data_IF_717389071027
#
_entry.id   IF_717389071027
#
_cell.length_a   1.000
_cell.length_b   1.000
_cell.length_c   1.000
_cell.angle_alpha   90.00
_cell.angle_beta   90.00
_cell.angle_gamma   90.00
#
_symmetry.space_group_name_H-M   'P 1'
#
loop_
_entity.id
_entity.type
_entity.pdbx_description
1 polymer ?
#
# COMPACT_ATOMS: atom_id res chain seq x y z
N UNK A 1 20.29 48.10 -19.03
CA UNK A 1 18.68 48.42 -19.71
C UNK A 1 18.81 47.28 -20.68
N UNK A 2 18.23 45.65 -20.66
CA UNK A 2 18.28 44.66 -21.78
C UNK A 2 16.69 43.87 -20.95
N UNK A 3 16.17 44.30 -21.94
CA UNK A 3 14.63 43.16 -21.61
C UNK A 3 15.04 41.93 -21.76
N UNK A 4 14.78 41.03 -21.25
CA UNK A 4 15.00 39.27 -21.96
C UNK A 4 13.41 39.25 -23.27
N UNK A 5 13.79 38.75 -23.93
CA UNK A 5 12.85 38.23 -25.04
C UNK A 5 11.46 37.50 -24.09
N UNK A 6 10.23 37.65 -25.11
CA UNK A 6 9.18 37.46 -24.68
C UNK A 6 9.28 35.24 -25.07
N UNK A 7 9.51 34.90 -24.10
CA UNK A 7 9.38 33.32 -24.25
C UNK A 7 7.87 33.31 -25.47
N UNK A 8 7.81 32.19 -26.10
CA UNK A 8 6.90 32.01 -26.64
C UNK A 8 5.27 31.20 -26.20
N UNK A 9 4.50 32.18 -25.89
CA UNK A 9 2.98 32.10 -25.50
C UNK A 9 2.73 30.87 -25.32
N UNK A 10 3.65 29.69 -24.18
CA UNK A 10 3.26 28.36 -23.98
C UNK A 10 1.92 28.03 -23.72
N UNK A 11 1.17 29.21 -23.15
CA UNK A 11 0.00 29.29 -22.45
C UNK A 11 -0.81 28.92 -23.72
N UNK A 12 -1.07 29.28 -24.64
CA UNK A 12 -2.04 29.51 -26.00
C UNK A 12 -2.30 27.60 -26.62
N UNK A 13 -0.98 26.78 -25.93
CA UNK A 13 -1.28 25.89 -26.37
C UNK A 13 -1.91 24.38 -25.34
N UNK A 14 -2.19 25.51 -24.31
CA UNK A 14 -2.31 24.06 -23.68
C UNK A 14 -4.23 24.53 -23.13
N UNK A 15 -4.73 22.96 -23.00
CA UNK A 15 -6.54 22.97 -23.04
C UNK A 15 -6.42 23.62 -22.08
N UNK A 16 -8.32 23.73 -21.88
CA UNK A 16 -8.77 24.95 -20.42
C UNK A 16 -8.77 23.98 -19.07
N UNK A 17 -8.49 22.82 -19.27
CA UNK A 17 -8.34 22.11 -17.95
C UNK A 17 -7.37 21.90 -17.69
N UNK A 18 -5.78 22.03 -18.35
CA UNK A 18 -4.53 22.36 -18.01
C UNK A 18 -4.09 23.51 -17.06
N UNK A 19 -4.84 24.79 -17.65
CA UNK A 19 -5.07 25.80 -17.01
C UNK A 19 -5.67 26.38 -15.93
N UNK A 20 -7.03 25.19 -16.03
CA UNK A 20 -8.08 25.12 -14.47
C UNK A 20 -7.03 24.26 -13.43
N UNK A 21 -6.12 23.18 -13.52
CA UNK A 21 -5.47 22.53 -12.58
C UNK A 21 -3.89 23.38 -12.13
N UNK A 22 -3.69 24.56 -13.11
CA UNK A 22 -2.55 25.33 -12.89
C UNK A 22 -3.10 26.44 -11.64
N UNK A 23 -4.13 26.95 -11.82
CA UNK A 23 -4.91 28.05 -10.82
C UNK A 23 -5.71 26.95 -9.35
N UNK A 24 -5.98 25.91 -9.40
CA UNK A 24 -6.56 25.16 -8.63
C UNK A 24 -4.70 24.55 -7.39
N UNK A 25 -4.14 24.15 -8.35
CA UNK A 25 -3.10 23.73 -7.28
C UNK A 25 -1.92 25.00 -7.22
N UNK A 26 -1.69 26.51 -6.93
CA UNK A 26 -1.18 27.25 -6.58
C UNK A 26 0.64 27.02 -6.12
N UNK A 27 0.47 26.19 -5.04
CA UNK A 27 1.48 25.22 -4.70
C UNK A 27 2.61 24.43 -5.38
N UNK A 28 2.26 24.23 -6.46
CA UNK A 28 2.98 23.12 -7.05
C UNK A 28 3.83 23.74 -8.11
N UNK A 29 3.22 25.32 -8.30
CA UNK A 29 3.97 25.89 -9.65
C UNK A 29 4.23 27.52 -9.10
N UNK A 30 5.18 28.28 -9.59
CA UNK A 30 5.63 29.96 -9.61
C UNK A 30 4.68 30.69 -9.82
N UNK A 31 4.20 31.31 -8.91
CA UNK A 31 3.51 32.82 -9.18
C UNK A 31 3.16 32.98 -10.30
N UNK A 32 3.84 33.56 -11.64
CA UNK A 32 3.96 33.88 -12.78
C UNK A 32 3.26 33.17 -13.61
N UNK A 33 3.85 31.85 -13.13
CA UNK A 33 2.62 30.82 -13.95
C UNK A 33 1.25 30.69 -13.62
N UNK A 34 1.30 30.93 -12.46
CA UNK A 34 -0.43 30.64 -11.99
C UNK A 34 -0.86 31.82 -12.43
N UNK A 35 -0.57 33.29 -12.43
CA UNK A 35 -1.08 34.43 -12.61
C UNK A 35 -1.27 34.35 -14.31
N UNK A 36 -0.41 34.10 -14.70
CA UNK A 36 -0.83 33.65 -16.75
C UNK A 36 -1.43 33.21 -17.03
N UNK A 37 -1.69 31.67 -16.24
CA UNK A 37 -2.90 30.63 -16.57
C UNK A 37 -4.35 31.48 -16.00
N UNK A 38 -4.33 32.17 -15.20
CA UNK A 38 -5.56 32.25 -15.08
C UNK A 38 -6.13 34.00 -15.57
N UNK A 39 -4.85 34.68 -16.51
CA UNK A 39 -5.00 35.36 -17.80
C UNK A 39 -6.01 35.04 -18.40
N UNK A 40 -5.57 33.57 -19.25
CA UNK A 40 -5.64 33.36 -20.33
C UNK A 40 -6.64 32.30 -20.09
N UNK A 41 -7.22 32.02 -18.94
CA UNK A 41 -8.47 30.99 -18.59
C UNK A 41 -9.98 32.54 -18.71
N UNK A 42 -9.49 33.73 -17.69
CA UNK A 42 -10.34 34.87 -18.30
C UNK A 42 -10.68 35.34 -19.47
N UNK A 43 -9.75 35.28 -20.60
CA UNK A 43 -9.66 35.87 -21.91
C UNK A 43 -10.63 34.76 -22.40
N UNK A 44 -10.47 33.44 -22.36
CA UNK A 44 -11.51 32.38 -23.06
C UNK A 44 -12.91 32.46 -22.16
N UNK A 45 -13.14 33.03 -21.38
CA UNK A 45 -14.54 33.21 -20.71
C UNK A 45 -14.80 31.94 -19.82
N UNK A 46 -14.00 31.14 -19.42
CA UNK A 46 -14.11 30.37 -18.38
C UNK A 46 -13.96 30.97 -16.97
N UNK A 47 -15.20 30.45 -16.51
CA UNK A 47 -15.67 31.11 -15.07
C UNK A 47 -14.56 30.69 -13.92
N UNK A 48 -13.57 30.94 -13.37
CA UNK A 48 -12.96 30.82 -12.42
C UNK A 48 -13.93 30.47 -11.23
N UNK A 49 -14.04 29.59 -10.57
CA UNK A 49 -15.06 29.33 -9.29
C UNK A 49 -14.14 30.57 -8.14
N UNK A 50 -14.84 31.17 -7.17
CA UNK A 50 -14.72 32.06 -6.24
C UNK A 50 -13.76 31.17 -5.21
N UNK A 51 -12.52 31.31 -4.88
CA UNK A 51 -12.05 30.59 -3.55
C UNK A 51 -12.95 30.89 -2.54
N UNK A 52 -13.44 29.94 -1.84
CA UNK A 52 -14.01 30.26 -0.51
C UNK A 52 -13.34 30.78 0.26
N UNK A 53 -13.80 32.28 0.35
CA UNK A 53 -14.04 33.23 1.62
C UNK A 53 -15.07 32.39 2.57
N UNK A 54 -13.81 31.97 3.71
CA UNK A 54 -14.66 31.87 5.10
C UNK A 54 -13.57 32.68 5.85
N UNK A 55 -14.12 33.69 6.16
CA UNK A 55 -14.14 34.86 7.10
C UNK A 55 -13.16 34.66 8.48
N UNK A 56 -11.84 35.73 8.75
CA UNK A 56 -11.56 35.83 9.66
C UNK A 56 -12.49 35.65 11.37
N UNK A 57 -12.56 35.32 12.09
CA UNK A 57 -12.68 36.00 13.42
C UNK A 57 -11.56 35.72 14.43
N UNK A 58 -10.79 36.32 15.10
CA UNK A 58 -10.45 36.40 16.01
C UNK A 58 -11.08 37.60 16.84
N UNK A 59 -10.59 38.18 18.40
CA UNK A 59 -9.75 37.78 19.07
C UNK A 59 -10.06 37.11 20.02
N UNK A 60 -8.75 36.82 21.16
CA UNK A 60 -8.78 36.34 22.44
C UNK A 60 -9.46 35.87 23.91
N UNK A 61 -9.37 35.03 24.21
CA UNK A 61 -8.95 34.46 25.51
C UNK A 61 -8.04 33.90 25.99
N UNK A 62 -7.18 34.21 26.89
CA UNK A 62 -5.78 33.29 27.65
C UNK A 62 -6.10 31.89 28.03
N UNK A 63 -5.38 31.01 27.68
CA UNK A 63 -5.44 30.01 28.76
C UNK A 63 -3.83 29.44 28.78
N UNK A 64 -2.93 29.39 29.86
CA UNK A 64 -1.57 28.97 29.79
C UNK A 64 -1.95 27.44 30.01
N UNK A 65 -0.79 26.84 28.98
CA UNK A 65 -0.61 25.46 29.21
C UNK A 65 0.99 25.47 28.82
N UNK A 66 1.91 25.71 29.29
CA UNK A 66 3.57 25.45 29.19
C UNK A 66 3.89 24.15 28.46
N UNK A 67 4.21 23.94 26.72
CA UNK A 67 5.14 22.90 26.61
C UNK A 67 6.33 22.92 27.06
N UNK A 68 6.79 21.88 28.05
CA UNK A 68 8.07 21.57 28.96
C UNK A 68 8.47 20.43 27.94
N UNK A 69 9.51 20.41 26.90
CA UNK A 69 10.65 20.50 26.15
C UNK A 69 11.43 19.64 27.02
N UNK A 70 11.08 18.02 26.67
CA UNK A 70 12.42 17.62 27.71
C UNK A 70 13.92 18.09 27.01
N UNK A 71 14.70 17.86 28.01
CA UNK A 71 16.33 18.42 27.23
C UNK A 71 16.43 16.88 27.72
N UNK A 72 17.30 16.33 26.98
CA UNK A 72 18.32 14.68 27.03
C UNK A 72 19.54 15.55 28.16
N UNK A 73 19.89 15.02 28.69
CA UNK A 73 20.55 15.07 30.59
C UNK A 73 21.90 14.83 29.38
N UNK A 74 23.11 15.53 29.35
CA UNK A 74 24.48 15.22 29.24
C UNK A 74 24.82 14.26 29.78
N UNK A 75 25.77 13.28 28.67
CA UNK A 75 26.31 12.15 29.24
C UNK A 75 27.38 11.84 28.03
N UNK A 76 28.61 12.29 28.52
CA UNK A 76 29.87 11.61 28.33
C UNK A 76 30.46 11.12 27.14
N UNK A 77 31.30 12.12 26.55
CA UNK A 77 32.24 11.68 26.03
C UNK A 77 32.68 9.75 25.68
N UNK A 78 32.99 9.77 24.56
CA UNK A 78 34.66 8.85 23.43
C UNK A 78 34.00 9.12 22.29
N UNK A 79 34.72 9.54 21.53
CA UNK A 79 35.50 8.84 20.45
C UNK A 79 35.91 9.78 19.31
N UNK A 80 37.16 10.54 19.63
CA UNK A 80 37.77 11.25 18.31
C UNK A 80 38.44 10.40 17.35
N UNK A 81 37.58 9.50 17.04
CA UNK A 81 38.02 8.41 15.78
C UNK A 81 36.98 8.54 14.75
N UNK A 82 36.30 8.83 14.61
CA UNK A 82 35.34 8.71 13.20
C UNK A 82 35.54 9.69 12.32
N UNK A 83 35.95 11.16 12.65
CA UNK A 83 36.31 11.61 11.75
C UNK A 83 37.20 12.31 10.52
N UNK A 84 38.01 10.88 10.67
CA UNK A 84 38.76 10.18 9.98
C UNK A 84 38.64 9.33 8.71
N UNK A 85 37.44 8.57 8.57
CA UNK A 85 37.43 7.91 8.07
C UNK A 85 36.16 8.33 6.68
N UNK A 86 35.41 9.13 6.81
CA UNK A 86 35.19 9.94 6.00
C UNK A 86 36.02 10.97 4.63
N UNK A 87 36.73 11.65 5.10
CA UNK A 87 37.55 11.96 3.87
C UNK A 87 38.22 11.32 3.07
N UNK A 88 38.54 9.82 3.50
CA UNK A 88 39.39 8.67 2.54
C UNK A 88 38.70 7.80 1.69
N UNK A 89 36.84 7.92 1.87
CA UNK A 89 36.05 7.46 0.53
C UNK A 89 35.53 8.63 -0.14
N UNK A 90 35.47 9.99 0.54
CA UNK A 90 35.04 10.91 -0.77
C UNK A 90 36.57 11.34 -1.65
N UNK A 91 37.52 11.12 -1.59
CA UNK A 91 38.75 10.92 -2.29
C UNK A 91 38.79 9.68 -3.29
N UNK A 92 38.76 9.00 -3.10
CA UNK A 92 39.00 7.43 -4.11
C UNK A 92 37.61 7.56 -5.07
N UNK A 93 36.17 7.84 -4.25
CA UNK A 93 34.65 8.40 -5.66
C UNK A 93 35.11 9.42 -6.88
N UNK A 94 35.88 10.27 -6.28
CA UNK A 94 35.85 11.08 -7.75
C UNK A 94 36.94 11.49 -8.62
N UNK A 95 37.91 9.84 -8.67
CA UNK A 95 38.43 9.43 -9.80
C UNK A 95 37.80 8.33 -10.93
N UNK A 96 37.08 7.75 -10.02
CA UNK A 96 36.19 7.06 -10.71
C UNK A 96 35.01 7.52 -11.80
N UNK A 97 34.94 8.78 -11.72
CA UNK A 97 33.57 9.70 -12.84
C UNK A 97 34.47 10.23 -13.50
N UNK A 98 35.41 10.16 -13.90
CA UNK A 98 36.67 10.79 -15.15
C UNK A 98 37.11 9.93 -16.76
N UNK A 99 36.18 9.07 -16.40
CA UNK A 99 36.36 8.34 -17.80
C UNK A 99 34.78 9.02 -18.75
N UNK A 100 34.77 9.99 -19.11
CA UNK A 100 33.83 10.55 -19.96
C UNK A 100 34.08 9.07 -21.51
N UNK A 101 33.49 8.25 -21.46
CA UNK A 101 33.60 7.72 -22.92
C UNK A 101 33.39 8.77 -24.04
N UNK A 102 34.22 9.88 -25.08
CA UNK A 102 33.46 10.24 -26.00
C UNK A 102 32.95 9.95 -26.88
N UNK A 103 31.14 10.34 -26.82
CA UNK A 103 30.33 9.36 -27.56
C UNK A 103 30.37 9.99 -28.98
N UNK A 104 30.87 9.22 -30.02
CA UNK A 104 30.78 9.97 -31.19
C UNK A 104 29.19 9.52 -31.54
N UNK A 105 28.52 10.60 -32.60
CA UNK A 105 27.60 10.86 -32.64
C UNK A 105 26.59 9.83 -33.80
N UNK A 106 25.85 8.85 -33.18
CA UNK A 106 25.49 7.89 -34.03
C UNK A 106 24.25 8.76 -33.94
N UNK A 107 24.08 8.28 -35.86
CA UNK A 107 23.13 8.65 -36.30
C UNK A 107 21.53 8.66 -35.47
N UNK A 108 20.56 9.07 -35.39
CA UNK A 108 19.60 9.07 -34.78
C UNK A 108 18.81 7.57 -34.94
N UNK A 109 18.87 7.31 -34.37
CA UNK A 109 18.11 5.69 -34.24
C UNK A 109 16.44 5.96 -35.21
N UNK A 110 16.32 5.61 -35.77
CA UNK A 110 14.77 5.58 -35.90
C UNK A 110 13.68 5.32 -35.53
N UNK A 111 13.23 6.10 -34.76
CA UNK A 111 12.06 6.32 -33.73
C UNK A 111 10.62 5.44 -34.39
N UNK A 112 10.85 3.86 -34.54
CA UNK A 112 10.00 3.54 -34.59
C UNK A 112 8.87 3.90 -33.67
N UNK A 113 7.79 4.22 -34.61
CA UNK A 113 6.05 5.02 -33.83
C UNK A 113 6.13 4.41 -32.63
N UNK A 114 5.47 5.19 -31.56
CA UNK A 114 5.44 4.32 -30.30
C UNK A 114 3.79 3.53 -30.55
N UNK A 115 3.12 2.35 -30.69
CA UNK A 115 1.89 1.93 -30.96
C UNK A 115 1.87 1.38 -29.33
N UNK A 116 0.40 1.66 -29.45
CA UNK A 116 -0.78 1.58 -28.14
C UNK A 116 -0.94 0.49 -28.32
N UNK A 117 -0.40 -0.67 -28.11
CA UNK A 117 -0.58 -1.83 -27.96
C UNK A 117 -1.86 -1.97 -26.79
N UNK A 118 -3.55 -2.60 -27.34
CA UNK A 118 -3.97 -2.59 -26.42
C UNK A 118 -3.86 -4.66 -25.36
N UNK A 119 -3.63 -3.56 -24.12
CA UNK A 119 -3.29 -4.25 -22.82
C UNK A 119 -4.47 -4.60 -22.53
N UNK A 120 -4.42 -6.38 -22.90
CA UNK A 120 -6.14 -7.25 -22.08
C UNK A 120 -6.09 -6.95 -20.62
N UNK A 121 -6.94 -6.28 -19.79
CA UNK A 121 -6.65 -5.90 -18.72
C UNK A 121 -7.39 -7.53 -17.97
N UNK A 122 -6.84 -7.84 -17.08
CA UNK A 122 -7.03 -9.06 -16.37
C UNK A 122 -7.30 -8.80 -14.40
N UNK A 123 -8.43 -8.23 -14.35
CA UNK A 123 -9.07 -7.70 -13.29
C UNK A 123 -8.86 -8.88 -12.45
N UNK A 124 -8.42 -8.56 -10.88
CA UNK A 124 -9.12 -9.14 -9.81
C UNK A 124 -10.28 -9.35 -9.53
N UNK A 125 -11.05 -10.46 -9.24
CA UNK A 125 -12.56 -10.53 -8.63
C UNK A 125 -13.02 -9.39 -7.61
N UNK A 126 -14.09 -9.04 -7.10
CA UNK A 126 -14.37 -8.31 -6.62
C UNK A 126 -14.91 -9.02 -5.51
N UNK A 127 -14.29 -9.35 -4.18
CA UNK A 127 -14.38 -9.28 -3.11
C UNK A 127 -15.60 -9.00 -2.00
N UNK A 128 -16.36 -7.94 -2.24
CA UNK A 128 -16.67 -7.39 -0.72
C UNK A 128 -18.15 -7.38 -0.77
N UNK A 129 -18.44 -8.08 -1.68
CA UNK A 129 -19.96 -8.57 -1.46
C UNK A 129 -19.60 -10.23 -1.03
N UNK A 130 -19.07 -10.76 -1.02
CA UNK A 130 -18.73 -12.11 -0.22
C UNK A 130 -17.84 -12.10 0.99
N UNK A 131 -16.94 -10.60 1.41
CA UNK A 131 -16.26 -10.23 2.83
C UNK A 131 -17.30 -9.92 3.41
N UNK A 132 -18.68 -8.94 3.09
CA UNK A 132 -19.35 -8.35 3.96
C UNK A 132 -20.18 -10.03 4.59
N UNK A 133 -20.71 -10.78 3.79
CA UNK A 133 -21.23 -11.45 4.27
C UNK A 133 -20.49 -12.87 5.15
N UNK A 134 -19.20 -12.86 4.84
CA UNK A 134 -18.45 -13.98 5.90
C UNK A 134 -18.07 -12.44 7.42
N UNK A 135 -18.28 -11.25 7.04
CA UNK A 135 -17.81 -10.73 8.13
C UNK A 135 -19.20 -10.84 8.82
N UNK A 136 -20.28 -10.54 8.37
CA UNK A 136 -22.10 -10.90 9.23
C UNK A 136 -21.59 -12.46 10.09
N UNK A 137 -21.16 -12.96 9.42
CA UNK A 137 -21.23 -13.98 9.36
C UNK A 137 -20.48 -14.48 11.41
N UNK A 138 -18.88 -14.30 10.63
CA UNK A 138 -18.24 -14.09 11.98
C UNK A 138 -18.28 -12.98 13.33
N UNK A 139 -19.22 -11.92 12.97
CA UNK A 139 -19.90 -11.39 14.31
C UNK A 139 -20.50 -11.81 15.02
N UNK A 140 -21.78 -12.82 14.07
CA UNK A 140 -23.00 -13.78 14.64
C UNK A 140 -22.27 -14.89 15.52
N UNK A 141 -21.40 -15.16 15.46
CA UNK A 141 -20.55 -16.21 16.10
C UNK A 141 -19.85 -15.55 17.20
N UNK A 142 -19.91 -14.71 17.98
CA UNK A 142 -19.11 -13.62 18.91
C UNK A 142 -20.34 -14.24 19.96
N UNK A 143 -19.84 -14.18 21.61
CA UNK A 143 -20.51 -13.89 22.76
C UNK A 143 -21.48 -13.08 22.60
N UNK A 144 -23.00 -13.31 23.39
CA UNK A 144 -23.68 -11.85 23.53
C UNK A 144 -23.40 -10.89 24.36
N UNK A 145 -22.59 -11.05 25.16
CA UNK A 145 -22.12 -10.16 25.77
C UNK A 145 -21.14 -8.44 24.92
N UNK A 146 -20.41 -9.65 24.20
CA UNK A 146 -19.14 -9.07 23.18
C UNK A 146 -20.32 -8.90 22.27
N UNK A 147 -21.22 -8.94 21.33
CA UNK A 147 -21.94 -8.39 20.67
C UNK A 147 -22.75 -7.15 21.10
N UNK A 148 -22.81 -6.89 22.38
CA UNK A 148 -23.76 -5.99 23.10
C UNK A 148 -22.41 -4.74 23.43
N UNK A 149 -21.63 -4.62 23.15
CA UNK A 149 -20.31 -3.87 22.98
C UNK A 149 -19.96 -3.40 21.61
N UNK A 150 -21.13 -2.38 20.85
CA UNK A 150 -21.22 -2.15 19.13
C UNK A 150 -19.62 -1.14 19.00
N UNK A 151 -18.82 -0.96 19.70
CA UNK A 151 -17.63 0.02 19.73
C UNK A 151 -16.33 -0.92 20.05
N UNK A 152 -16.70 -2.34 20.45
CA UNK A 152 -15.66 -3.28 20.34
C UNK A 152 -16.01 -4.37 19.14
N UNK A 153 -17.35 -4.60 18.82
CA UNK A 153 -17.76 -5.05 17.85
C UNK A 153 -17.50 -4.66 16.31
N UNK A 154 -17.61 -3.19 16.65
CA UNK A 154 -17.51 -2.45 15.46
C UNK A 154 -15.99 -2.29 14.84
N UNK A 155 -15.15 -1.89 15.83
CA UNK A 155 -13.25 -2.44 15.19
C UNK A 155 -12.99 -3.79 15.09
N UNK A 156 -13.80 -4.88 15.58
CA UNK A 156 -13.69 -6.07 15.50
C UNK A 156 -14.27 -6.48 13.92
N UNK A 157 -15.94 -5.61 13.98
CA UNK A 157 -15.77 -6.17 11.96
C UNK A 157 -15.26 -5.20 11.62
N UNK A 158 -14.44 -4.16 11.33
CA UNK A 158 -13.36 -3.77 10.25
C UNK A 158 -12.20 -4.81 10.07
N UNK A 159 -11.55 -4.74 11.48
CA UNK A 159 -10.52 -5.95 11.24
C UNK A 159 -10.77 -7.60 10.30
N UNK A 160 -12.08 -7.86 10.65
CA UNK A 160 -12.33 -8.64 9.82
C UNK A 160 -12.85 -8.66 8.62
N UNK A 161 -13.42 -7.29 8.00
CA UNK A 161 -13.39 -7.00 6.45
C UNK A 161 -12.16 -7.40 6.21
N UNK A 162 -11.23 -6.42 6.50
CA UNK A 162 -9.11 -6.30 6.15
C UNK A 162 -9.34 -7.79 5.69
N UNK A 163 -9.61 -8.76 7.05
CA UNK A 163 -8.57 -9.79 6.83
C UNK A 163 -9.81 -10.26 5.79
N UNK A 164 -11.42 -10.76 6.00
CA UNK A 164 -11.66 -11.19 4.57
C UNK A 164 -11.26 -10.89 3.26
N UNK A 165 -10.91 -9.27 2.96
CA UNK A 165 -10.59 -9.07 1.76
C UNK A 165 -9.29 -9.56 0.98
N UNK A 166 -8.33 -9.85 2.31
CA UNK A 166 -7.01 -10.35 2.43
C UNK A 166 -7.08 -11.95 1.95
N UNK A 167 -7.99 -12.68 2.53
CA UNK A 167 -8.05 -14.03 2.45
C UNK A 167 -8.77 -14.35 1.07
N UNK A 168 -9.94 -13.86 0.89
CA UNK A 168 -10.57 -13.87 -0.88
C UNK A 168 -9.87 -13.78 -1.71
N UNK A 169 -8.58 -12.66 -1.54
CA UNK A 169 -8.17 -12.21 -2.66
C UNK A 169 -6.98 -13.37 -2.78
N UNK A 170 -6.32 -13.71 -1.77
CA UNK A 170 -4.94 -14.76 -1.43
C UNK A 170 -5.20 -16.30 -1.97
N UNK A 171 -6.80 -16.39 -1.48
CA UNK A 171 -7.16 -17.78 -1.43
C UNK A 171 -7.92 -17.74 -3.31
N UNK A 172 -7.86 -17.08 -3.67
CA UNK A 172 -8.29 -16.83 -5.39
C UNK A 172 -6.99 -17.04 -6.04
N UNK A 173 -6.25 -16.15 -5.62
CA UNK A 173 -4.41 -16.42 -6.07
C UNK A 173 -4.17 -17.66 -6.18
N UNK A 174 -4.26 -18.45 -4.84
CA UNK A 174 -4.01 -19.91 -4.44
C UNK A 174 -4.52 -20.94 -5.64
N UNK A 175 -5.29 -20.64 -5.79
CA UNK A 175 -6.39 -21.32 -6.56
C UNK A 175 -5.87 -21.49 -8.27
N UNK A 176 -5.84 -20.49 -8.44
CA UNK A 176 -5.16 -20.10 -9.78
C UNK A 176 -3.72 -20.43 -9.60
N UNK A 177 -2.98 -20.43 -8.82
CA UNK A 177 -1.24 -21.24 -8.84
C UNK A 177 -1.44 -22.73 -8.78
N UNK A 178 -2.51 -23.58 -8.04
CA UNK A 178 -2.86 -24.64 -7.87
C UNK A 178 -3.81 -25.40 -9.28
N UNK A 179 -4.10 -24.75 -10.15
CA UNK A 179 -5.15 -25.42 -10.93
C UNK A 179 -4.58 -24.50 -12.91
N UNK A 180 -3.17 -24.66 -12.89
CA UNK A 180 -2.38 -24.16 -13.99
C UNK A 180 -3.15 -22.73 -14.61
N UNK A 181 -3.37 -22.35 -13.86
CA UNK A 181 -4.30 -20.78 -14.50
C UNK A 181 -4.05 -19.51 -14.63
N UNK A 182 -2.33 -19.75 -14.42
CA UNK A 182 -1.58 -18.28 -14.10
C UNK A 182 -0.87 -17.97 -15.20
N UNK A 183 -1.03 -16.78 -15.04
CA UNK A 183 -1.13 -15.36 -16.53
C UNK A 183 -0.14 -14.88 -16.15
N UNK A 184 0.17 -13.87 -17.15
CA UNK A 184 1.83 -13.14 -16.86
C UNK A 184 1.48 -11.94 -15.78
N UNK A 185 0.25 -11.35 -15.67
CA UNK A 185 0.14 -10.61 -14.80
C UNK A 185 -0.10 -11.01 -13.52
N UNK A 186 0.43 -12.55 -12.81
CA UNK A 186 0.37 -13.14 -11.56
C UNK A 186 1.03 -12.72 -10.68
N UNK A 187 2.24 -12.44 -11.02
CA UNK A 187 3.30 -12.28 -9.87
C UNK A 187 2.48 -10.16 -8.82
N UNK A 188 2.01 -9.35 -10.06
CA UNK A 188 1.96 -8.66 -10.18
C UNK A 188 -0.02 -8.83 -9.13
N UNK A 189 -0.84 -9.50 -9.21
CA UNK A 189 -1.75 -9.54 -8.34
C UNK A 189 -1.48 -10.37 -7.01
N UNK A 190 -0.53 -10.89 -7.28
CA UNK A 190 0.12 -11.48 -6.16
C UNK A 190 0.60 -10.30 -4.56
N UNK A 191 1.44 -9.08 -5.55
CA UNK A 191 1.47 -8.26 -4.62
C UNK A 191 0.51 -7.14 -4.21
N UNK A 192 -0.19 -7.48 -4.81
CA UNK A 192 -1.74 -6.73 -4.38
C UNK A 192 -2.45 -7.32 -3.23
N UNK A 193 -2.26 -8.54 -3.21
CA UNK A 193 -2.73 -9.97 -2.29
C UNK A 193 -2.03 -9.53 -1.14
N UNK A 194 -0.34 -9.21 -1.21
CA UNK A 194 0.38 -9.23 0.17
C UNK A 194 0.13 -7.79 0.64
N UNK A 195 0.06 -6.81 -0.01
CA UNK A 195 -0.38 -5.62 0.52
C UNK A 195 -1.48 -5.64 1.58
N UNK A 196 -2.39 -6.10 0.92
CA UNK A 196 -4.05 -6.24 1.57
C UNK A 196 -3.71 -7.17 3.00
N UNK A 197 -2.40 -8.21 3.19
CA UNK A 197 -2.20 -8.75 4.07
C UNK A 197 -1.33 -7.65 5.14
N UNK A 198 -0.19 -7.27 4.62
CA UNK A 198 0.35 -6.01 5.57
C UNK A 198 -0.44 -5.15 6.03
N UNK A 199 -1.65 -4.29 4.89
CA UNK A 199 -2.32 -3.77 5.71
C UNK A 199 -3.66 -4.44 7.07
N UNK A 200 -3.77 -5.86 7.26
CA UNK A 200 -4.03 -5.95 8.25
C UNK A 200 -3.43 -6.07 9.07
N UNK A 201 -2.14 -6.79 8.79
CA UNK A 201 -1.40 -6.55 9.89
C UNK A 201 -0.82 -5.45 10.95
N UNK A 202 -0.46 -4.38 9.76
CA UNK A 202 -0.39 -3.21 10.56
C UNK A 202 -1.31 -2.67 10.72
N UNK A 203 -2.88 -2.95 10.61
CA UNK A 203 -3.52 -2.17 11.68
C UNK A 203 -3.65 -3.29 12.90
N UNK A 204 -3.44 -4.47 12.72
CA UNK A 204 -3.23 -5.29 14.43
C UNK A 204 -2.44 -4.88 14.96
N UNK A 205 -1.32 -4.42 14.91
CA UNK A 205 -0.24 -4.35 15.62
C UNK A 205 -0.56 -2.78 16.78
N UNK A 206 -1.93 -2.13 15.68
CA UNK A 206 -2.53 -0.81 16.93
C UNK A 206 -3.11 -1.62 17.72
N UNK A 207 -3.32 -0.83 19.31
CA UNK A 207 -3.92 -1.88 20.30
C UNK A 207 -5.30 -1.42 20.27
N UNK A 208 -6.22 -2.25 19.67
CA UNK A 208 -8.14 -2.34 19.10
C UNK A 208 -8.52 -2.26 20.55
N UNK A 209 -7.97 -2.50 21.70
CA UNK A 209 -9.67 -2.01 22.97
C UNK A 209 -10.50 -3.42 22.53
N UNK A 210 -10.25 -4.42 22.15
CA UNK A 210 -10.90 -5.38 21.67
C UNK A 210 -11.32 -6.68 23.27
N UNK A 211 -12.48 -7.04 23.19
CA UNK A 211 -12.62 -8.29 24.27
C UNK A 211 -11.23 -9.70 23.83
N UNK A 212 -11.50 -10.41 24.79
CA UNK A 212 -10.44 -11.52 25.22
C UNK A 212 -10.94 -12.05 23.82
N UNK A 213 -11.90 -12.75 23.73
CA UNK A 213 -11.98 -13.38 22.92
C UNK A 213 -12.41 -12.66 21.39
N UNK A 214 -12.33 -11.67 20.88
CA UNK A 214 -12.54 -10.99 19.45
C UNK A 214 -10.99 -10.37 19.56
N UNK A 215 -9.97 -10.93 20.39
CA UNK A 215 -8.92 -10.61 20.01
C UNK A 215 -7.75 -11.81 19.52
N UNK A 216 -8.25 -13.20 20.32
CA UNK A 216 -8.27 -14.26 20.10
C UNK A 216 -8.04 -15.06 18.70
N UNK A 217 -10.07 -14.53 18.42
CA UNK A 217 -10.06 -14.40 16.95
C UNK A 217 -9.17 -13.84 15.92
N UNK A 218 -8.85 -12.73 16.20
CA UNK A 218 -8.01 -11.86 15.26
C UNK A 218 -6.39 -12.32 15.31
N UNK A 219 -6.28 -12.78 16.04
CA UNK A 219 -4.55 -13.95 16.16
C UNK A 219 -5.02 -15.27 15.18
N UNK A 220 -6.44 -15.73 15.36
CA UNK A 220 -6.74 -16.77 14.48
C UNK A 220 -6.33 -16.37 12.94
N UNK A 221 -7.08 -14.99 12.43
CA UNK A 221 -6.80 -14.18 11.26
C UNK A 221 -5.57 -14.56 11.08
N UNK A 222 -5.10 -13.96 11.76
CA UNK A 222 -3.03 -13.51 11.78
C UNK A 222 -2.45 -15.02 11.12
N UNK A 223 -2.84 -15.68 11.93
CA UNK A 223 -2.21 -17.18 11.92
C UNK A 223 -2.47 -17.32 10.07
N UNK A 224 -4.00 -17.24 9.86
CA UNK A 224 -4.35 -17.66 8.31
C UNK A 224 -3.57 -16.72 7.43
N UNK A 225 -3.42 -15.58 7.63
CA UNK A 225 -2.79 -14.43 6.62
C UNK A 225 -1.40 -14.55 6.77
N UNK A 226 -0.76 -15.16 7.52
CA UNK A 226 0.50 -15.77 8.01
C UNK A 226 0.94 -16.43 6.61
N UNK A 227 -0.02 -18.05 6.80
CA UNK A 227 -0.06 -19.02 6.17
C UNK A 227 -0.08 -18.27 4.29
N UNK A 228 -1.03 -17.87 4.13
CA UNK A 228 -1.44 -17.35 3.17
C UNK A 228 0.01 -16.54 2.49
N UNK A 229 0.94 -15.36 3.27
CA UNK A 229 1.93 -15.15 2.96
C UNK A 229 3.00 -15.83 2.22
N UNK A 230 3.05 -16.81 3.11
CA UNK A 230 4.15 -17.39 3.21
C UNK A 230 3.86 -18.61 1.66
N UNK A 231 2.70 -19.03 1.42
CA UNK A 231 2.46 -19.64 0.15
C UNK A 231 2.50 -18.63 -1.02
N UNK A 232 2.00 -17.08 -0.97
CA UNK A 232 1.75 -16.33 -1.85
C UNK A 232 3.54 -15.92 -2.58
N UNK A 233 4.38 -15.85 -1.26
CA UNK A 233 5.87 -15.80 -1.74
C UNK A 233 6.45 -16.36 -2.53
N UNK A 234 5.99 -18.08 -1.92
CA UNK A 234 6.37 -19.05 -2.84
C UNK A 234 6.05 -19.21 -4.24
N UNK A 235 5.06 -18.52 -4.44
CA UNK A 235 4.51 -19.08 -6.19
C UNK A 235 5.12 -17.84 -6.66
N UNK A 236 5.47 -16.32 -6.12
CA UNK A 236 5.49 -15.60 -7.05
C UNK A 236 7.04 -15.70 -7.40
N UNK A 237 8.08 -15.64 -6.25
CA UNK A 237 9.75 -16.51 -6.30
C UNK A 237 9.50 -17.21 -7.32
N UNK A 238 8.83 -18.40 -7.13
CA UNK A 238 8.96 -19.54 -8.88
C UNK A 238 8.84 -19.00 -10.15
N UNK A 239 7.64 -17.94 -10.03
CA UNK A 239 6.93 -17.96 -11.44
C UNK A 239 8.16 -16.69 -11.97
N UNK A 240 8.73 -15.64 -11.29
CA UNK A 240 9.99 -14.62 -11.71
C UNK A 240 11.11 -15.54 -11.73
N UNK A 241 11.44 -16.64 -11.44
CA UNK A 241 12.61 -17.47 -11.56
C UNK A 241 12.61 -18.14 -12.59
N UNK A 242 11.02 -18.78 -12.84
CA UNK A 242 11.18 -20.10 -14.10
C UNK A 242 10.00 -20.00 -14.97
N UNK A 243 9.52 -19.20 -14.44
CA UNK A 243 8.13 -18.72 -15.59
C UNK A 243 6.75 -19.64 -15.52
N UNK A 244 6.88 -20.32 -14.23
CA UNK A 244 6.15 -21.61 -14.39
C UNK A 244 5.88 -21.75 -12.67
N UNK A 245 4.38 -22.00 -12.47
CA UNK A 245 3.74 -22.25 -11.03
C UNK A 245 3.77 -23.82 -10.60
N UNK A 246 4.73 -23.90 -9.84
CA UNK A 246 4.38 -25.26 -9.44
C UNK A 246 4.21 -25.54 -7.79
N UNK A 247 3.39 -26.26 -7.01
CA UNK A 247 2.72 -26.91 -6.09
C UNK A 247 3.49 -27.71 -5.78
N UNK A 248 4.57 -27.13 -4.25
CA UNK A 248 5.38 -28.61 -3.52
C UNK A 248 3.68 -29.26 -2.30
N UNK A 249 4.26 -30.18 -1.59
CA UNK A 249 3.66 -30.30 -0.44
C UNK A 249 3.12 -29.49 0.68
N UNK A 250 4.40 -28.47 0.79
CA UNK A 250 3.85 -27.41 2.18
C UNK A 250 3.35 -26.38 1.63
N UNK A 251 3.30 -25.81 0.16
CA UNK A 251 2.28 -25.00 -0.13
C UNK A 251 0.90 -25.86 -0.35
N UNK A 252 0.39 -27.12 -0.26
CA UNK A 252 -0.97 -27.43 -0.33
C UNK A 252 -1.22 -27.54 0.92
N UNK A 253 -0.43 -27.88 1.96
CA UNK A 253 -0.46 -27.68 3.35
C UNK A 253 -1.03 -26.34 3.77
N UNK A 254 -0.28 -25.52 3.24
CA UNK A 254 -0.43 -24.08 3.75
C UNK A 254 -1.50 -23.63 3.67
N UNK A 255 -1.75 -23.95 2.05
CA UNK A 255 -3.29 -23.29 1.54
C UNK A 255 -4.75 -24.35 2.53
N UNK A 256 -4.68 -25.84 2.25
CA UNK A 256 -5.26 -26.30 3.38
C UNK A 256 -5.55 -26.05 4.70
N UNK A 257 -4.28 -25.89 5.21
CA UNK A 257 -4.14 -25.23 7.03
C UNK A 257 -5.10 -23.60 7.57
N UNK A 258 -4.47 -22.74 6.29
CA UNK A 258 -5.65 -21.58 6.12
C UNK A 258 -6.70 -21.59 5.92
N UNK A 259 -7.55 -22.59 4.90
CA UNK A 259 -8.55 -22.43 4.45
C UNK A 259 -9.38 -23.07 5.86
N UNK A 260 -8.78 -24.35 6.28
CA UNK A 260 -9.42 -24.94 7.53
C UNK A 260 -9.53 -23.63 8.80
N UNK A 261 -8.70 -22.22 9.03
CA UNK A 261 -8.77 -21.53 9.45
C UNK A 261 -9.94 -20.80 9.25
N UNK A 262 -10.26 -20.37 8.01
CA UNK A 262 -10.78 -19.78 7.34
C UNK A 262 -12.31 -20.39 7.35
N UNK A 263 -12.47 -21.68 8.08
CA UNK A 263 -13.53 -22.60 8.01
C UNK A 263 -14.18 -22.26 9.56
N UNK A 264 -13.00 -22.25 10.18
CA UNK A 264 -13.10 -22.41 12.05
C UNK A 264 -13.84 -21.10 12.31
N UNK A 265 -13.09 -19.86 11.81
CA UNK A 265 -13.57 -18.53 11.71
C UNK A 265 -15.43 -18.30 11.40
N UNK A 266 -15.79 -19.09 10.34
CA UNK A 266 -16.79 -19.19 9.81
C UNK A 266 -17.94 -20.24 10.84
N UNK A 267 -17.47 -20.47 11.77
CA UNK A 267 -17.90 -21.39 12.64
C UNK A 267 -18.48 -23.24 11.71
N UNK A 268 -17.36 -23.07 10.85
CA UNK A 268 -17.24 -24.88 9.91
C UNK A 268 -16.30 -25.66 10.68
N UNK A 269 -16.59 -27.07 10.92
CA UNK A 269 -16.04 -27.73 11.40
C UNK A 269 -14.91 -27.85 10.83
N UNK A 270 -13.58 -28.10 11.41
CA UNK A 270 -12.04 -28.37 10.57
C UNK A 270 -12.43 -29.43 10.06
N UNK A 271 -11.58 -29.42 8.86
CA UNK A 271 -11.13 -30.98 7.95
C UNK A 271 -10.09 -31.44 8.72
N UNK A 272 -9.43 -30.99 9.36
CA UNK A 272 -8.11 -31.97 10.04
C UNK A 272 -8.91 -33.41 10.01
N UNK A 273 -7.87 -34.01 9.59
CA UNK A 273 -8.08 -35.26 10.11
C UNK A 273 -7.70 -35.24 11.78
N UNK A 274 -8.66 -36.25 12.71
CA UNK A 274 -8.13 -36.29 13.79
C UNK A 274 -6.63 -36.68 14.05
N UNK A 275 -5.67 -36.31 14.32
CA UNK A 275 -4.37 -37.19 14.94
C UNK A 275 -4.53 -38.07 15.63
N UNK A 276 -4.80 -39.55 14.91
CA UNK A 276 -4.68 -40.83 15.66
C UNK A 276 -3.40 -40.85 16.37
N UNK A 277 -2.85 -40.13 17.32
CA UNK A 277 -1.77 -40.35 18.28
C UNK A 277 -2.42 -41.11 19.14
N UNK A 278 -1.93 -42.18 19.28
CA UNK A 278 -2.45 -43.33 20.43
C UNK A 278 -2.05 -42.71 21.70
N UNK A 279 -3.33 -42.45 22.79
CA UNK A 279 -2.67 -41.63 24.40
C UNK A 279 -2.30 -42.98 24.92
N UNK A 280 -2.19 -44.32 24.70
CA UNK A 280 -2.20 -45.50 24.93
C UNK A 280 -0.37 -45.63 25.13
N UNK A 281 0.36 -45.49 24.86
CA UNK A 281 1.82 -46.08 25.04
C UNK A 281 2.36 -44.69 26.16
N UNK A 282 2.01 -44.43 27.32
CA UNK A 282 3.11 -43.36 27.91
C UNK A 282 2.82 -44.66 29.84
#
# INVERSE_FOLDING_TARGET
>A
MSSPAASPDSFLEKTTAQLQYLTQHPELYHEAVVAEAGRELRRRGALIPDSVATAANAPDAAADVAYQADEPASGRRWWPAAAAGLVALAGLGWWSLRDTPTTTPTAPARQEPIVLEAVKAHQLPDFEQKAAGQVAQTRRLLPAADRADTTAAGRYARMARRYWLAENTAAYLTAQALGDSVTAVFPGQVTIALERIDWFMGAKAYNQHLTPTMEDRLTLMQQGLTLRRIVLENFKTRYERFGEVYSDRDQKRGDFEAADIGNELLGQPSKRAPMKGNITEL
#
